data_IF_730739824140
#
_entry.id   IF_730739824140
#
_cell.length_a   1.000
_cell.length_b   1.000
_cell.length_c   1.000
_cell.angle_alpha   90.00
_cell.angle_beta   90.00
_cell.angle_gamma   90.00
#
_symmetry.space_group_name_H-M   'P 1'
#
loop_
_entity.id
_entity.type
_entity.pdbx_description
1 polymer ?
#
# COMPACT_ATOMS: atom_id res chain seq x y z
N UNK A 1 0.42 -15.71 11.91
CA UNK A 1 0.13 -15.25 10.43
C UNK A 1 0.50 -13.46 10.59
N UNK A 2 1.18 -13.84 9.66
CA UNK A 2 2.25 -12.14 9.40
C UNK A 2 1.82 -11.28 8.86
N UNK A 3 1.26 -10.15 8.91
CA UNK A 3 0.94 -8.97 8.05
C UNK A 3 1.78 -8.33 7.94
N UNK A 4 1.93 -7.66 6.48
CA UNK A 4 2.91 -6.32 6.34
C UNK A 4 1.60 -5.09 5.89
N UNK A 5 2.02 -4.03 6.36
CA UNK A 5 1.27 -2.87 6.35
C UNK A 5 2.20 -2.21 5.69
N UNK A 6 2.01 -1.00 5.19
CA UNK A 6 3.22 -0.22 4.01
C UNK A 6 2.01 1.12 4.01
N UNK A 7 3.36 2.13 4.52
CA UNK A 7 2.35 3.37 4.10
C UNK A 7 1.88 3.91 5.76
N UNK A 8 2.88 3.82 6.99
CA UNK A 8 1.93 3.07 8.31
C UNK A 8 2.13 4.54 8.82
N UNK A 9 2.61 5.48 7.84
CA UNK A 9 2.22 6.99 8.56
C UNK A 9 0.83 8.19 8.43
N UNK A 10 0.31 6.98 7.45
CA UNK A 10 -1.32 8.03 7.43
C UNK A 10 -1.94 7.38 7.98
N UNK A 11 -3.41 7.62 8.59
CA UNK A 11 -4.71 7.48 9.57
C UNK A 11 -4.86 6.32 8.55
N UNK A 12 -5.25 5.59 7.72
CA UNK A 12 -5.61 4.44 6.84
C UNK A 12 -4.96 3.13 7.42
N UNK A 13 -3.56 3.28 7.11
CA UNK A 13 -3.09 2.23 7.38
C UNK A 13 -2.98 2.02 9.12
N UNK A 14 -3.51 2.86 9.63
CA UNK A 14 -3.40 2.57 11.42
C UNK A 14 -4.56 2.49 11.57
N UNK A 15 -5.66 2.41 11.29
CA UNK A 15 -7.40 2.10 11.19
C UNK A 15 -7.16 0.78 10.78
N UNK A 16 -6.32 0.03 9.62
CA UNK A 16 -6.24 -1.56 9.11
C UNK A 16 -5.34 -2.36 10.70
N UNK A 17 -4.34 -1.36 11.08
CA UNK A 17 -3.79 -2.33 12.50
C UNK A 17 -4.27 -2.29 13.60
N UNK A 18 -5.39 -1.45 13.55
CA UNK A 18 -5.95 -1.17 14.81
C UNK A 18 -6.83 -2.31 14.56
N UNK A 19 -8.08 -2.40 13.27
CA UNK A 19 -9.20 -3.34 13.09
C UNK A 19 -8.76 -4.50 12.89
N UNK A 20 -7.47 -5.16 12.75
CA UNK A 20 -7.29 -6.38 13.01
C UNK A 20 -6.60 -6.88 14.68
N UNK A 21 -5.81 -5.93 15.30
CA UNK A 21 -6.18 -5.68 16.56
C UNK A 21 -6.96 -5.89 17.19
N UNK A 22 -7.74 -5.12 17.17
CA UNK A 22 -9.28 -5.32 18.02
C UNK A 22 -10.24 -7.04 17.36
N UNK A 23 -9.73 -7.19 16.60
CA UNK A 23 -10.88 -8.45 15.92
C UNK A 23 -10.05 -9.55 16.73
N UNK A 24 -10.88 -10.07 17.88
CA UNK A 24 -10.70 -11.22 18.91
C UNK A 24 -9.85 -12.48 18.57
N UNK A 25 -10.31 -12.85 17.23
CA UNK A 25 -9.55 -13.83 16.31
C UNK A 25 -8.34 -13.65 15.86
N UNK A 26 -7.99 -12.50 15.71
CA UNK A 26 -6.61 -12.21 15.39
C UNK A 26 -5.33 -11.92 16.12
N UNK A 27 -5.94 -12.39 17.51
CA UNK A 27 -4.63 -12.21 18.72
C UNK A 27 -3.04 -13.04 18.06
N UNK A 28 -3.06 -13.89 17.00
CA UNK A 28 -2.10 -14.46 16.60
C UNK A 28 -1.78 -13.70 15.17
N UNK A 29 -1.94 -12.71 15.13
CA UNK A 29 -1.68 -11.99 13.88
C UNK A 29 -0.47 -11.12 14.51
N UNK A 30 0.54 -10.99 13.62
CA UNK A 30 2.11 -10.22 14.08
C UNK A 30 1.93 -9.19 12.55
N UNK A 31 1.98 -7.72 13.52
CA UNK A 31 1.81 -7.04 12.54
C UNK A 31 3.35 -6.33 12.19
N UNK A 32 3.41 -5.95 10.77
CA UNK A 32 4.95 -5.43 10.30
C UNK A 32 4.83 -4.53 9.51
N UNK A 33 5.28 -3.36 9.88
CA UNK A 33 4.85 -1.79 9.38
C UNK A 33 6.34 -1.50 8.71
N UNK A 34 5.90 -1.15 7.76
CA UNK A 34 7.03 -0.04 6.54
C UNK A 34 6.41 1.30 6.23
N UNK A 35 7.27 2.37 5.93
CA UNK A 35 7.19 3.64 5.41
C UNK A 35 8.26 3.81 4.86
N UNK A 36 8.37 4.68 3.41
CA UNK A 36 9.74 5.57 3.36
C UNK A 36 10.25 6.57 3.77
N UNK A 37 9.04 7.33 4.66
CA UNK A 37 9.56 8.89 5.31
C UNK A 37 9.66 8.51 6.88
N UNK A 38 10.63 8.67 6.61
CA UNK A 38 11.65 8.32 8.80
C UNK A 38 10.68 9.02 9.44
N UNK A 39 9.69 9.74 9.16
CA UNK A 39 9.08 10.63 10.15
C UNK A 39 7.50 10.47 10.18
N UNK A 40 7.29 9.03 9.41
CA UNK A 40 5.86 8.33 9.80
C UNK A 40 5.63 7.73 11.09
N UNK A 41 4.96 8.31 11.51
CA UNK A 41 4.53 7.76 13.10
C UNK A 41 4.56 6.59 13.65
N UNK A 42 3.43 5.93 12.59
CA UNK A 42 3.74 4.54 12.71
C UNK A 42 4.90 3.68 12.64
N UNK A 43 5.92 4.36 12.47
CA UNK A 43 7.29 3.49 12.49
C UNK A 43 7.91 3.58 13.79
N UNK A 44 7.21 4.18 15.01
CA UNK A 44 7.84 4.48 16.07
C UNK A 44 6.51 3.86 17.31
N UNK A 45 5.36 3.02 16.42
CA UNK A 45 4.44 2.85 17.21
C UNK A 45 4.01 1.11 17.57
N UNK A 46 4.87 1.17 18.53
CA UNK A 46 5.10 -0.51 19.22
C UNK A 46 3.66 -0.96 19.62
N UNK A 47 2.98 -0.36 19.73
CA UNK A 47 1.85 -1.03 20.04
C UNK A 47 0.75 -1.61 19.19
N UNK A 48 1.14 -0.96 17.53
CA UNK A 48 0.59 -1.37 16.99
C UNK A 48 1.01 -2.85 16.22
N UNK A 49 2.65 -2.52 15.80
CA UNK A 49 3.26 -3.28 14.85
C UNK A 49 4.54 -3.98 16.16
N UNK A 50 4.52 -4.99 15.73
CA UNK A 50 5.64 -5.93 16.36
C UNK A 50 6.95 -5.44 15.65
N UNK A 51 7.35 -5.09 14.63
CA UNK A 51 8.47 -4.53 14.36
C UNK A 51 8.05 -3.54 13.08
N UNK A 52 8.54 -2.27 13.08
CA UNK A 52 8.44 -1.68 11.86
C UNK A 52 9.90 -1.49 11.12
N UNK A 53 9.73 -1.03 9.51
CA UNK A 53 11.20 -1.05 9.13
C UNK A 53 10.77 0.80 8.01
N UNK A 54 12.07 1.27 7.99
CA UNK A 54 12.22 2.74 6.83
C UNK A 54 12.73 1.92 5.69
N UNK A 55 12.07 2.15 4.85
CA UNK A 55 12.36 1.62 3.39
C UNK A 55 12.13 2.33 2.52
N UNK A 56 12.84 2.07 1.20
CA UNK A 56 13.08 3.40 -0.24
C UNK A 56 11.91 3.62 -0.39
N UNK A 57 11.59 4.65 -1.08
CA UNK A 57 10.09 5.26 -1.76
C UNK A 57 9.91 4.12 -2.79
N UNK A 58 8.56 4.03 -3.36
CA UNK A 58 8.24 3.33 -4.31
C UNK A 58 8.76 3.36 -5.85
N UNK A 59 9.62 4.78 -6.40
CA UNK A 59 10.25 5.42 -7.94
C UNK A 59 11.37 4.77 -7.24
N UNK A 60 12.03 4.31 -6.06
CA UNK A 60 13.71 3.68 -5.84
C UNK A 60 13.89 2.60 -6.67
N UNK A 61 14.80 2.09 -7.49
CA UNK A 61 15.35 0.87 -8.20
C UNK A 61 15.53 -0.28 -6.89
N UNK A 62 16.21 0.48 -5.88
CA UNK A 62 16.11 -0.53 -4.64
C UNK A 62 14.76 -1.03 -3.77
N UNK A 63 13.50 -0.40 -4.19
CA UNK A 63 12.12 -0.56 -3.35
C UNK A 63 12.06 -2.00 -3.73
N UNK A 64 11.84 -3.12 -4.62
CA UNK A 64 11.53 -4.37 -4.57
C UNK A 64 12.66 -5.45 -3.71
N UNK A 65 14.00 -5.31 -4.01
CA UNK A 65 15.14 -5.80 -3.32
C UNK A 65 15.15 -5.36 -1.68
N UNK A 66 15.09 -4.36 -1.20
CA UNK A 66 14.72 -3.99 -0.09
C UNK A 66 13.43 -4.80 0.27
N UNK A 67 12.00 -5.01 -0.19
CA UNK A 67 11.14 -5.01 0.23
C UNK A 67 11.14 -6.77 0.58
N UNK A 68 11.20 -7.17 -0.39
CA UNK A 68 11.38 -8.82 -0.86
C UNK A 68 12.02 -8.91 0.41
N UNK A 69 13.18 -8.44 0.82
CA UNK A 69 14.37 -9.19 1.91
C UNK A 69 13.29 -9.42 3.12
N UNK A 70 12.50 -7.97 3.36
CA UNK A 70 11.85 -8.04 4.74
C UNK A 70 10.42 -8.81 4.29
N UNK A 71 10.30 -9.24 3.10
CA UNK A 71 9.12 -10.05 3.66
C UNK A 71 9.55 -11.30 3.78
N UNK A 72 10.66 -11.78 2.80
CA UNK A 72 11.42 -13.30 3.61
C UNK A 72 11.66 -13.80 4.74
N UNK A 73 12.44 -12.60 5.27
CA UNK A 73 13.20 -12.24 6.71
C UNK A 73 11.71 -12.26 8.02
N UNK A 74 10.58 -11.77 7.43
CA UNK A 74 9.37 -11.84 8.59
C UNK A 74 8.36 -13.10 8.27
N UNK A 75 8.35 -13.64 7.16
CA UNK A 75 7.67 -14.95 6.94
C UNK A 75 6.19 -14.14 6.15
N UNK A 76 6.28 -13.03 5.82
CA UNK A 76 5.01 -13.11 5.49
C UNK A 76 4.04 -13.23 4.82
N UNK A 77 3.15 -13.24 5.31
CA UNK A 77 1.99 -14.12 4.55
C UNK A 77 1.00 -13.31 4.25
N UNK A 78 0.55 -12.27 4.27
CA UNK A 78 -0.38 -11.37 3.83
C UNK A 78 0.31 -9.65 3.36
N UNK A 79 -0.12 -9.13 2.31
CA UNK A 79 0.16 -7.49 2.55
C UNK A 79 -1.10 -6.71 2.65
N UNK A 80 -1.24 -5.57 3.22
CA UNK A 80 -1.93 -4.33 2.78
C UNK A 80 -1.09 -3.01 2.81
N UNK A 81 -1.28 -3.07 0.95
CA UNK A 81 -0.49 -2.32 0.15
C UNK A 81 -1.45 -1.10 0.12
N UNK A 82 -0.75 0.28 0.60
CA UNK A 82 -1.83 0.98 0.86
C UNK A 82 -1.45 3.02 -0.42
N UNK A 83 -0.33 3.22 0.04
CA UNK A 83 0.05 4.27 -0.89
C UNK A 83 -0.18 4.32 -2.13
N UNK A 84 -0.97 5.15 -2.84
CA UNK A 84 -1.58 4.90 -4.15
C UNK A 84 -0.71 4.66 -4.84
N UNK A 85 0.97 5.56 -4.82
CA UNK A 85 2.12 4.65 -6.09
C UNK A 85 2.20 3.33 -5.60
N UNK A 86 2.72 3.23 -4.28
CA UNK A 86 2.97 1.58 -4.00
C UNK A 86 1.95 0.77 -4.69
N UNK A 87 0.63 0.95 -4.29
CA UNK A 87 -0.94 -0.03 -5.33
C UNK A 87 -0.83 0.22 -6.58
N UNK A 88 0.04 0.81 -7.48
CA UNK A 88 0.60 1.14 -8.51
C UNK A 88 1.37 -0.18 -9.00
N UNK A 89 2.41 0.11 -8.31
CA UNK A 89 3.53 -0.63 -8.36
C UNK A 89 3.63 -1.87 -7.97
N UNK A 90 2.83 -2.50 -6.98
CA UNK A 90 2.65 -3.60 -6.97
C UNK A 90 1.35 -4.44 -7.51
N UNK A 91 0.43 -3.61 -8.27
CA UNK A 91 -0.55 -4.16 -9.04
C UNK A 91 0.39 -4.54 -10.72
N UNK A 92 1.24 -3.46 -11.22
CA UNK A 92 1.90 -3.94 -11.78
C UNK A 92 2.65 -5.31 -11.97
N UNK A 93 3.21 -5.12 -11.05
CA UNK A 93 3.88 -6.50 -10.52
C UNK A 93 3.47 -7.78 -10.30
N UNK A 94 2.02 -7.67 -9.95
CA UNK A 94 0.81 -8.78 -10.19
C UNK A 94 0.90 -9.16 -11.18
N UNK A 95 0.41 -7.74 -12.20
CA UNK A 95 0.29 -8.42 -13.92
C UNK A 95 0.91 -9.01 -14.41
N UNK A 96 2.29 -8.60 -14.38
CA UNK A 96 3.62 -8.54 -15.34
C UNK A 96 4.14 -10.03 -14.39
N UNK A 97 3.93 -10.37 -12.87
CA UNK A 97 4.98 -11.69 -12.61
C UNK A 97 4.10 -11.72 -11.48
N UNK A 98 4.73 -12.41 -10.57
CA UNK A 98 4.52 -12.84 -9.12
C UNK A 98 4.92 -11.45 -8.24
N UNK A 99 3.86 -11.12 -6.81
CA UNK A 99 3.85 -11.31 -6.15
C UNK A 99 4.50 -11.60 -5.05
N UNK A 100 5.48 -11.20 -3.92
CA UNK A 100 6.49 -11.20 -3.13
C UNK A 100 5.68 -12.31 -2.19
N UNK A 101 4.13 -11.80 -1.41
CA UNK A 101 3.11 -12.73 -0.77
C UNK A 101 1.64 -12.09 -1.19
N UNK A 102 0.85 -12.96 -0.82
CA UNK A 102 -0.49 -12.50 -0.79
C UNK A 102 -0.74 -11.26 -0.98
N UNK A 103 -2.06 -10.54 -1.29
CA UNK A 103 -2.14 -8.83 -1.32
C UNK A 103 -3.25 -8.86 -1.98
N UNK A 104 -4.59 -7.77 -1.36
CA UNK A 104 -5.87 -7.61 -1.71
C UNK A 104 -5.34 -6.30 -2.87
N UNK A 105 -5.23 -6.82 -4.11
CA UNK A 105 -4.56 -5.27 -5.12
C UNK A 105 -5.71 -5.17 -6.18
N UNK A 106 -6.45 -4.28 -6.53
CA UNK A 106 -6.61 -3.83 -7.82
C UNK A 106 -6.27 -4.76 -9.21
N UNK A 107 -6.82 -4.76 -10.09
CA UNK A 107 -6.45 -4.86 -11.48
C UNK A 107 -5.21 -3.57 -11.96
N UNK A 108 -4.38 -3.79 -12.38
CA UNK A 108 -3.55 -2.39 -12.78
C UNK A 108 -3.78 -1.89 -13.18
N UNK A 109 -5.10 -1.61 -14.76
CA UNK A 109 -5.15 -0.67 -15.62
C UNK A 109 -6.94 0.04 -14.86
N UNK A 110 -6.88 -0.70 -13.66
CA UNK A 110 -7.89 -0.03 -12.96
C UNK A 110 -7.56 0.81 -12.34
N UNK A 111 -6.51 0.47 -11.31
CA UNK A 111 -5.70 1.74 -10.59
C UNK A 111 -5.11 2.42 -11.33
N UNK A 112 -4.57 2.55 -12.31
CA UNK A 112 -3.81 3.79 -13.23
C UNK A 112 -5.16 4.50 -13.77
N UNK A 113 -6.45 4.12 -13.95
CA UNK A 113 -7.19 5.02 -14.79
C UNK A 113 -7.81 5.47 -13.07
N UNK A 114 -7.73 5.27 -12.05
CA UNK A 114 -7.90 5.73 -10.84
C UNK A 114 -7.40 6.38 -10.01
N UNK A 115 -6.32 6.50 -10.49
CA UNK A 115 -4.74 7.47 -9.67
C UNK A 115 -5.00 8.91 -10.72
N UNK A 116 -4.79 8.73 -12.28
CA UNK A 116 -4.82 10.04 -12.79
C UNK A 116 -6.32 10.59 -12.99
N UNK A 117 -6.54 11.58 -12.45
CA UNK A 117 -7.87 12.40 -12.25
C UNK A 117 -8.40 12.93 -14.09
N UNK A 118 -7.59 13.17 -14.25
CA UNK A 118 -8.09 13.53 -15.84
C UNK A 118 -8.35 12.27 -16.79
N UNK A 119 -7.53 11.25 -16.38
CA UNK A 119 -7.56 9.67 -17.63
C UNK A 119 -9.40 9.62 -16.92
N UNK A 120 -9.72 9.55 -15.46
CA UNK A 120 -10.82 8.88 -14.77
C UNK A 120 -11.84 9.80 -15.30
N UNK A 121 -11.53 11.34 -14.98
CA UNK A 121 -12.32 12.70 -16.06
C UNK A 121 -12.99 11.87 -17.18
N UNK A 122 -12.14 11.50 -17.90
CA UNK A 122 -12.20 11.21 -19.83
C UNK A 122 -13.28 10.27 -19.80
N UNK A 123 -13.14 9.25 -19.04
CA UNK A 123 -13.80 7.69 -18.76
C UNK A 123 -15.41 8.08 -18.52
N UNK A 124 -15.70 9.05 -17.72
CA UNK A 124 -16.64 8.97 -16.61
C UNK A 124 -17.00 10.55 -17.38
N UNK A 125 -16.98 11.34 -18.41
CA UNK A 125 -17.51 12.25 -19.04
C UNK A 125 -18.56 12.08 -19.60
N UNK A 126 -20.22 12.56 -19.30
CA UNK A 126 -21.47 12.08 -19.70
C UNK A 126 -22.09 11.12 -18.96
N UNK A 127 -21.18 10.77 -17.84
CA UNK A 127 -21.94 10.25 -16.90
C UNK A 127 -22.62 11.06 -15.57
N UNK A 128 -22.44 12.14 -15.55
CA UNK A 128 -23.07 12.74 -14.29
C UNK A 128 -22.10 13.01 -12.98
N UNK A 129 -21.07 11.82 -12.76
CA UNK A 129 -20.18 11.63 -11.88
C UNK A 129 -18.98 12.26 -11.68
N UNK A 130 -18.66 12.94 -12.34
CA UNK A 130 -17.84 14.08 -12.61
C UNK A 130 -18.04 15.47 -12.88
N UNK A 131 -16.97 16.54 -12.16
CA UNK A 131 -17.31 17.66 -12.03
C UNK A 131 -16.56 18.23 -13.62
N UNK A 132 -17.14 19.35 -14.36
CA UNK A 132 -16.34 20.10 -15.40
C UNK A 132 -14.63 20.22 -14.63
N UNK A 133 -13.88 19.52 -15.64
CA UNK A 133 -12.48 19.25 -15.84
C UNK A 133 -11.78 20.13 -16.76
N UNK A 134 -10.63 20.83 -16.35
CA UNK A 134 -9.59 21.28 -17.56
C UNK A 134 -8.16 20.79 -17.22
N UNK A 135 -7.52 20.25 -18.60
CA UNK A 135 -5.87 19.62 -18.23
C UNK A 135 -5.30 20.80 -18.12
N UNK A 136 -4.19 21.61 -16.83
CA UNK A 136 -3.23 22.42 -16.96
C UNK A 136 -2.34 21.85 -17.16
N UNK A 137 -1.36 22.28 -18.12
CA UNK A 137 0.08 21.82 -18.70
C UNK A 137 0.87 22.51 -17.61
N UNK A 138 1.78 22.19 -17.04
CA UNK A 138 2.67 22.94 -16.03
C UNK A 138 3.95 22.67 -16.87
#
# INVERSE_FOLDING_TARGET
>A
MNILITGIGGPTPIGIAKSILLNGKSKSARLIGVDSNKYAPGLYNKELFDKTYLIPHSSSDNYWRVLESIISKEHIDYSFVVPELEVLKWSLKMKTGRIPCDSLLPDYEVAKVLYDKYELHQRLIGSNLVPGTIKVEL
#
